data_IF_835902668008
#
_entry.id   IF_835902668008
#
_cell.length_a   1.000
_cell.length_b   1.000
_cell.length_c   1.000
_cell.angle_alpha   90.00
_cell.angle_beta   90.00
_cell.angle_gamma   90.00
#
_symmetry.space_group_name_H-M   'P 1'
#
loop_
_entity.id
_entity.type
_entity.pdbx_description
1 polymer ?
#
# COMPACT_ATOMS: atom_id res chain seq x y z
N UNK A 1 18.16 10.92 33.82
CA UNK A 1 17.23 11.42 33.53
C UNK A 1 17.54 11.69 32.03
N UNK A 2 18.36 12.35 31.74
CA UNK A 2 18.71 12.44 30.36
C UNK A 2 18.86 11.26 29.25
N UNK A 3 19.34 10.19 30.40
CA UNK A 3 19.56 9.38 28.86
C UNK A 3 18.18 8.27 29.17
N UNK A 4 17.71 8.44 29.94
CA UNK A 4 15.65 8.38 29.58
C UNK A 4 14.85 8.51 28.10
N UNK A 5 15.17 10.22 28.02
CA UNK A 5 14.67 11.26 27.54
C UNK A 5 15.19 10.52 26.06
N UNK A 6 16.83 9.98 25.95
CA UNK A 6 17.08 10.09 24.48
C UNK A 6 16.75 8.51 24.53
N UNK A 7 16.72 7.57 24.78
CA UNK A 7 16.05 6.28 24.45
C UNK A 7 14.87 6.25 24.10
N UNK A 8 13.66 7.12 24.58
CA UNK A 8 12.40 7.39 24.41
C UNK A 8 12.49 7.84 22.91
N UNK A 9 13.72 8.90 22.86
CA UNK A 9 13.30 9.37 21.45
C UNK A 9 13.82 8.66 20.41
N UNK A 10 14.73 7.38 20.54
CA UNK A 10 14.97 6.19 19.60
C UNK A 10 13.91 5.48 19.86
N UNK A 11 12.85 5.12 20.53
CA UNK A 11 11.91 4.32 20.53
C UNK A 11 10.67 4.74 19.44
N UNK A 12 10.76 6.06 19.63
CA UNK A 12 9.33 7.07 18.27
C UNK A 12 9.95 6.90 17.29
N UNK A 13 11.57 7.13 17.24
CA UNK A 13 12.09 7.02 15.84
C UNK A 13 11.77 5.62 14.92
N UNK A 14 11.52 4.69 16.09
CA UNK A 14 11.32 3.46 15.45
C UNK A 14 9.69 3.33 14.54
N UNK A 15 9.00 3.72 15.63
CA UNK A 15 7.55 4.17 15.27
C UNK A 15 7.29 4.20 13.01
N UNK A 16 8.01 4.77 12.56
CA UNK A 16 8.02 5.13 11.24
C UNK A 16 7.94 3.33 10.32
N UNK A 17 9.00 2.87 10.89
CA UNK A 17 8.72 1.34 10.28
C UNK A 17 7.85 0.33 10.56
N UNK A 18 6.58 0.73 11.75
CA UNK A 18 5.72 0.54 11.59
C UNK A 18 4.13 0.41 10.60
N UNK A 19 4.76 1.39 9.86
CA UNK A 19 3.58 2.22 9.08
C UNK A 19 3.34 1.64 7.69
N UNK A 20 3.80 -0.03 7.61
CA UNK A 20 3.22 -0.76 6.57
C UNK A 20 2.46 -2.03 6.68
N UNK A 21 2.76 -1.83 8.53
CA UNK A 21 1.83 -3.21 9.02
C UNK A 21 0.82 -2.96 8.75
N UNK A 22 -0.14 -1.86 8.21
CA UNK A 22 -1.25 -2.36 8.02
C UNK A 22 -1.63 -2.85 6.56
N UNK A 23 -1.15 -3.05 6.09
CA UNK A 23 -1.61 -3.66 4.33
C UNK A 23 -1.26 -5.65 4.93
N UNK A 24 -2.18 -5.99 4.52
CA UNK A 24 -2.33 -7.55 4.90
C UNK A 24 -0.85 -8.11 4.27
N UNK A 25 -0.76 -9.34 5.44
CA UNK A 25 -0.05 -10.00 4.77
C UNK A 25 0.36 -10.03 3.53
N UNK A 26 -1.04 -11.18 2.61
CA UNK A 26 -0.92 -11.39 1.60
C UNK A 26 -1.04 -10.44 0.43
N UNK A 27 -0.59 -9.52 0.55
CA UNK A 27 -0.53 -7.99 0.10
C UNK A 27 1.24 -7.78 0.02
N UNK A 28 1.79 -7.29 1.30
CA UNK A 28 3.13 -7.09 1.64
C UNK A 28 4.42 -8.15 1.77
N UNK A 29 3.72 -9.19 1.84
CA UNK A 29 5.00 -10.42 2.01
C UNK A 29 6.83 -10.20 1.20
N UNK A 30 6.62 -10.71 0.11
CA UNK A 30 7.44 -10.51 -0.87
C UNK A 30 7.50 -9.10 -2.10
N UNK A 31 6.48 -8.47 -1.26
CA UNK A 31 5.61 -7.83 -2.62
C UNK A 31 6.46 -6.35 -2.22
N UNK A 32 5.90 -5.57 -3.56
CA UNK A 32 6.49 -4.19 -3.72
C UNK A 32 5.14 -3.42 -3.70
N UNK A 33 5.11 -2.62 -2.38
CA UNK A 33 3.59 -2.10 -2.43
C UNK A 33 4.06 -0.37 -1.85
N UNK A 34 3.68 0.50 -3.23
CA UNK A 34 3.73 1.60 -3.29
C UNK A 34 2.35 2.73 -3.70
N UNK A 35 2.84 4.02 -2.66
CA UNK A 35 1.43 4.90 -3.52
C UNK A 35 1.33 5.20 -4.44
N UNK A 36 0.47 5.53 -5.12
CA UNK A 36 0.07 5.81 -6.22
C UNK A 36 -1.50 7.33 -6.28
N UNK A 37 -0.94 7.77 -7.39
CA UNK A 37 -2.46 9.24 -7.63
C UNK A 37 -3.58 8.31 -7.72
N UNK A 38 -4.62 8.29 -7.13
CA UNK A 38 -5.60 7.64 -7.21
C UNK A 38 -6.58 7.89 -8.52
N UNK A 39 -6.17 8.81 -8.96
CA UNK A 39 -6.58 9.42 -10.59
C UNK A 39 -5.83 8.38 -11.54
N UNK A 40 -5.14 7.74 -11.45
CA UNK A 40 -4.27 6.36 -12.02
C UNK A 40 -4.86 5.31 -12.48
N UNK A 41 -5.99 4.94 -11.06
CA UNK A 41 -6.71 3.88 -10.78
C UNK A 41 -7.83 4.19 -11.22
N UNK A 42 -8.22 3.00 -12.41
CA UNK A 42 -9.36 3.31 -13.17
C UNK A 42 -10.63 1.85 -12.87
N UNK A 43 -11.63 1.92 -12.75
CA UNK A 43 -12.57 0.96 -12.78
C UNK A 43 -12.80 0.97 -13.61
N UNK A 44 -13.08 -0.22 -14.25
CA UNK A 44 -12.93 -0.83 -15.84
C UNK A 44 -14.36 -2.24 -15.30
N UNK A 45 -14.85 -2.66 -16.35
CA UNK A 45 -16.05 -3.96 -16.28
C UNK A 45 -15.22 -4.90 -15.68
N UNK A 46 -13.39 -5.17 -16.13
CA UNK A 46 -12.58 -6.28 -15.47
C UNK A 46 -12.25 -5.72 -14.07
N UNK A 47 -12.49 -4.52 -13.73
CA UNK A 47 -11.61 -4.27 -12.50
C UNK A 47 -11.08 -3.23 -12.83
N UNK A 48 -10.30 -2.99 -11.40
CA UNK A 48 -9.26 -1.45 -11.19
C UNK A 48 -8.09 -1.91 -12.06
N UNK A 49 -8.00 -0.82 -13.11
CA UNK A 49 -6.70 -0.54 -14.04
C UNK A 49 -5.80 0.18 -13.30
N UNK A 50 -4.48 0.08 -13.09
CA UNK A 50 -3.74 0.97 -12.77
C UNK A 50 -2.65 1.27 -14.27
N UNK A 51 -3.15 2.56 -14.53
CA UNK A 51 -2.31 3.26 -16.01
C UNK A 51 -1.38 3.58 -16.41
N UNK A 52 -0.27 3.60 -15.74
CA UNK A 52 0.92 3.52 -15.87
C UNK A 52 1.69 2.09 -16.13
N UNK A 53 1.18 1.11 -15.78
CA UNK A 53 1.59 -0.02 -16.03
C UNK A 53 0.88 -1.07 -16.76
N UNK A 54 -0.22 -1.08 -16.66
CA UNK A 54 -1.23 -1.68 -16.95
C UNK A 54 -1.72 -2.59 -16.39
N UNK A 55 -1.39 -2.78 -14.98
CA UNK A 55 -1.69 -3.83 -13.85
C UNK A 55 -3.38 -3.52 -13.57
N UNK A 56 -3.74 -4.63 -13.67
CA UNK A 56 -5.29 -4.92 -13.55
C UNK A 56 -5.82 -5.50 -12.57
N UNK A 57 -6.13 -5.32 -11.37
CA UNK A 57 -6.72 -6.07 -9.91
C UNK A 57 -8.20 -6.23 -10.03
N UNK A 58 -8.30 -7.40 -10.43
CA UNK A 58 -9.46 -7.73 -9.97
C UNK A 58 -10.55 -7.72 -8.33
N UNK A 59 -11.72 -7.85 -8.40
CA UNK A 59 -12.46 -7.29 -6.95
C UNK A 59 -11.64 -8.18 -5.70
N UNK A 60 -11.68 -9.40 -5.51
CA UNK A 60 -11.46 -9.83 -4.43
C UNK A 60 -9.80 -9.30 -4.04
N UNK A 61 -8.74 -8.66 -5.19
CA UNK A 61 -7.28 -7.92 -5.33
C UNK A 61 -8.06 -6.33 -4.53
N UNK A 62 -9.15 -5.77 -4.43
CA UNK A 62 -9.10 -4.32 -4.04
C UNK A 62 -9.78 -4.48 -2.90
N UNK A 63 -8.94 -3.77 -1.80
CA UNK A 63 -9.34 -3.31 -0.73
C UNK A 63 -9.40 -1.87 -0.20
N UNK A 64 -10.46 -1.23 0.67
CA UNK A 64 -10.05 0.45 0.76
C UNK A 64 -8.87 0.62 1.88
N UNK A 65 -8.59 1.58 1.13
CA UNK A 65 -7.39 1.99 1.74
C UNK A 65 -7.58 2.81 3.04
N UNK A 66 -6.43 2.74 4.15
CA UNK A 66 -6.69 2.88 5.48
C UNK A 66 -5.81 4.24 5.89
N UNK A 67 -5.63 5.09 5.21
CA UNK A 67 -4.31 5.94 4.95
C UNK A 67 -4.95 7.25 4.08
N UNK A 68 -6.03 7.30 3.47
CA UNK A 68 -6.21 8.47 2.57
C UNK A 68 -5.55 8.37 1.52
N UNK A 69 -4.31 7.41 0.76
CA UNK A 69 -4.03 7.46 -0.30
C UNK A 69 -4.02 6.53 -0.86
N UNK A 70 -4.92 6.16 -2.20
CA UNK A 70 -4.23 4.53 -3.30
C UNK A 70 -3.26 4.04 -3.13
N UNK A 71 -2.82 3.14 -2.66
CA UNK A 71 -1.86 2.10 -3.45
C UNK A 71 -1.51 0.68 -4.01
N UNK A 72 -0.82 0.38 -4.82
CA UNK A 72 -0.66 -0.85 -5.72
C UNK A 72 0.52 -1.52 -5.51
N UNK A 73 0.14 -2.99 -5.08
CA UNK A 73 1.26 -4.16 -4.59
C UNK A 73 1.60 -4.71 -5.73
N UNK A 74 2.39 -5.08 -6.28
CA UNK A 74 2.83 -5.92 -7.58
C UNK A 74 4.16 -6.79 -6.86
N UNK A 75 4.11 -7.75 -7.48
CA UNK A 75 5.46 -8.99 -7.41
C UNK A 75 6.37 -8.04 -7.52
N UNK A 76 7.37 -8.54 -6.55
CA UNK A 76 9.15 -8.63 -6.46
C UNK A 76 9.33 -9.07 -7.85
N UNK A 77 9.53 -8.56 -8.78
CA UNK A 77 10.61 -8.82 -10.19
C UNK A 77 9.33 -9.09 -11.24
N UNK A 78 8.45 -9.74 -11.16
CA UNK A 78 7.72 -10.26 -11.96
C UNK A 78 6.50 -9.10 -12.11
N UNK A 79 6.45 -8.24 -11.41
CA UNK A 79 5.41 -7.07 -11.51
C UNK A 79 3.84 -7.71 -11.51
N UNK A 80 3.48 -8.48 -11.03
CA UNK A 80 2.00 -9.31 -11.52
C UNK A 80 1.58 -8.18 -10.37
N UNK A 81 -0.38 -8.40 -10.38
CA UNK A 81 -0.76 -7.74 -10.01
C UNK A 81 -1.52 -8.65 -8.41
N UNK A 82 -1.15 -7.80 -7.59
CA UNK A 82 -1.70 -8.60 -6.19
C UNK A 82 -2.47 -7.81 -5.39
N UNK A 83 -2.37 -6.59 -4.71
CA UNK A 83 -3.46 -5.86 -4.16
C UNK A 83 -3.51 -4.29 -4.48
N UNK A 84 -4.83 -3.42 -4.66
CA UNK A 84 -4.60 -2.35 -4.93
C UNK A 84 -5.48 -1.79 -3.69
N UNK A 85 -4.79 -0.78 -3.35
CA UNK A 85 -6.03 0.22 -2.10
C UNK A 85 -6.41 1.09 -3.15
N UNK A 86 -7.92 1.53 -2.45
CA UNK A 86 -8.23 2.41 -3.15
C UNK A 86 -8.97 3.53 -1.88
N UNK A 87 -8.77 4.79 -2.09
CA UNK A 87 -9.66 5.68 -1.18
C UNK A 87 -11.38 5.59 -1.19
N UNK A 88 -12.02 5.12 -0.75
CA UNK A 88 -13.47 5.56 -0.45
C UNK A 88 -14.14 6.63 -0.65
N UNK A 89 -14.82 6.74 -1.74
CA UNK A 89 -15.75 7.94 -1.50
C UNK A 89 -14.91 9.34 -2.45
N UNK A 90 -14.19 8.72 -3.16
CA UNK A 90 -13.87 9.52 -3.98
C UNK A 90 -14.32 10.05 -5.16
#
# INVERSE_FOLDING_TARGET
MRIVLLILAAIVAAIPALAHSWYPLACCGNMDCFPVACDQLVETVSGWLYVPTGNLFDAPQVQPSQDHHCHVCVGHGDHRSICAFIVPNV
#
